data_IF_108654951477
#
_entry.id   IF_108654951477
#
_cell.length_a   1.000
_cell.length_b   1.000
_cell.length_c   1.000
_cell.angle_alpha   90.00
_cell.angle_beta   90.00
_cell.angle_gamma   90.00
#
_symmetry.space_group_name_H-M   'P 1'
#
loop_
_entity.id
_entity.type
_entity.pdbx_description
1 polymer ?
#
# COMPACT_ATOMS: atom_id res chain seq x y z
N UNK A 1 3.29 9.00 -10.00
CA UNK A 1 3.99 7.88 -9.92
C UNK A 1 3.84 7.96 -11.23
N UNK A 2 4.62 6.89 -12.07
CA UNK A 2 4.40 6.02 -13.53
C UNK A 2 3.75 4.91 -13.52
N UNK A 3 3.70 4.39 -14.51
CA UNK A 3 3.24 3.00 -14.51
C UNK A 3 4.07 2.27 -14.03
N UNK A 4 5.06 2.12 -14.53
CA UNK A 4 6.20 1.23 -14.00
C UNK A 4 6.66 1.14 -12.55
N UNK A 5 6.52 2.22 -11.72
CA UNK A 5 6.58 2.39 -10.34
C UNK A 5 5.52 1.96 -9.63
N UNK A 6 4.18 2.26 -10.31
CA UNK A 6 2.75 1.75 -9.47
C UNK A 6 3.26 -0.06 -9.67
N UNK A 7 3.61 -0.59 -10.66
CA UNK A 7 3.75 -1.65 -10.69
C UNK A 7 4.66 -2.30 -9.93
N UNK A 8 5.57 -1.83 -9.81
CA UNK A 8 6.95 -2.21 -8.85
C UNK A 8 6.10 -2.31 -7.26
N UNK A 9 5.49 -1.39 -7.01
CA UNK A 9 5.03 -1.29 -5.41
C UNK A 9 4.15 -2.16 -5.40
N UNK A 10 3.43 -2.90 -6.73
CA UNK A 10 2.26 -3.44 -5.90
C UNK A 10 2.92 -5.37 -6.04
N UNK A 11 3.70 -5.26 -6.52
CA UNK A 11 4.55 -6.70 -6.72
C UNK A 11 5.90 -6.65 -5.41
N UNK A 12 6.13 -5.55 -4.66
CA UNK A 12 6.24 -5.50 -3.17
C UNK A 12 5.50 -5.60 -2.12
N UNK A 13 4.08 -5.04 -2.11
CA UNK A 13 3.09 -5.15 -1.61
C UNK A 13 2.83 -6.52 -1.62
N UNK A 14 2.39 -7.56 -2.95
CA UNK A 14 2.20 -8.73 -2.94
C UNK A 14 3.01 -9.84 -2.28
N UNK A 15 4.63 -9.61 -2.43
CA UNK A 15 5.17 -10.35 -1.87
C UNK A 15 5.37 -10.26 -0.28
N UNK A 16 4.67 -9.09 0.55
CA UNK A 16 4.66 -8.65 1.98
C UNK A 16 3.49 -9.71 2.37
N UNK A 17 2.38 -9.58 1.62
CA UNK A 17 1.17 -9.77 2.06
C UNK A 17 0.91 -11.59 2.04
N UNK A 18 1.62 -12.03 0.48
CA UNK A 18 1.52 -13.31 0.45
C UNK A 18 2.47 -14.32 0.76
N UNK A 19 3.77 -13.89 0.20
CA UNK A 19 5.32 -14.64 0.93
C UNK A 19 5.97 -14.31 2.10
N UNK A 20 6.20 -13.01 2.53
CA UNK A 20 6.07 -12.59 3.89
C UNK A 20 5.24 -12.67 5.20
N UNK A 21 4.58 -13.94 4.90
CA UNK A 21 3.58 -14.06 5.67
C UNK A 21 4.26 -14.93 7.12
N UNK A 22 3.85 -14.73 8.78
CA UNK A 22 3.99 -15.95 9.36
C UNK A 22 3.55 -16.78 9.49
N UNK A 23 4.23 -17.89 9.73
CA UNK A 23 3.73 -19.52 9.54
C UNK A 23 2.30 -19.93 10.61
N UNK A 24 2.34 -18.90 11.29
CA UNK A 24 1.47 -19.08 12.85
C UNK A 24 0.20 -18.02 12.35
N UNK A 25 -0.85 -19.03 13.23
CA UNK A 25 -2.03 -18.23 13.18
C UNK A 25 -2.99 -18.69 14.32
N UNK A 26 -3.70 -17.53 15.44
CA UNK A 26 -4.04 -16.86 14.63
C UNK A 26 -3.20 -15.43 14.56
N UNK A 27 -2.96 -14.53 13.87
CA UNK A 27 -2.22 -13.64 13.87
C UNK A 27 -2.56 -12.26 15.23
N UNK A 28 -1.22 -11.83 15.93
CA UNK A 28 -1.27 -11.08 16.88
C UNK A 28 -2.30 -9.47 16.08
N UNK A 29 -2.82 -9.08 16.95
CA UNK A 29 -3.38 -7.47 16.62
C UNK A 29 -2.60 -6.55 15.89
N UNK A 30 -1.20 -6.55 16.27
CA UNK A 30 -0.52 -5.69 15.29
C UNK A 30 -0.08 -5.54 14.13
N UNK A 31 0.12 -7.49 14.03
CA UNK A 31 0.62 -7.40 12.71
C UNK A 31 -0.53 -8.23 11.71
N UNK A 32 -2.06 -7.97 12.16
CA UNK A 32 -2.98 -7.38 11.65
C UNK A 32 -2.99 -5.98 11.43
N UNK A 33 -2.89 -5.01 11.84
CA UNK A 33 -3.16 -3.74 11.52
C UNK A 33 -2.36 -3.55 10.72
N UNK A 34 -0.54 -4.06 11.16
CA UNK A 34 0.34 -4.10 9.99
C UNK A 34 0.22 -4.35 8.09
N UNK A 35 -0.67 -5.40 7.93
CA UNK A 35 -0.94 -6.39 6.83
C UNK A 35 -2.54 -5.17 6.74
N UNK A 36 -3.18 -4.36 7.59
CA UNK A 36 -4.21 -3.47 6.79
C UNK A 36 -3.51 -2.62 5.83
N UNK A 37 -2.52 -1.50 6.61
CA UNK A 37 -1.95 -0.96 5.78
C UNK A 37 -1.57 -1.41 4.37
N UNK A 38 -1.02 -2.44 4.41
CA UNK A 38 -0.53 -2.86 3.19
C UNK A 38 -1.65 -3.04 2.29
N UNK A 39 -2.94 -3.45 2.63
CA UNK A 39 -3.89 -3.66 1.30
C UNK A 39 -4.41 -2.49 1.38
N UNK A 40 -4.63 -1.21 1.90
CA UNK A 40 -4.58 -0.15 1.81
C UNK A 40 -3.95 0.54 0.77
N UNK A 41 -2.58 0.35 0.97
CA UNK A 41 -1.81 0.63 -0.20
C UNK A 41 -1.87 0.35 -1.65
N UNK A 42 -2.71 -0.90 -1.43
CA UNK A 42 -3.05 -1.74 -2.95
C UNK A 42 -4.51 -0.86 -3.12
N UNK A 43 -5.30 -0.38 -2.96
CA UNK A 43 -6.57 0.16 -2.82
C UNK A 43 -5.59 1.73 -3.82
N UNK A 44 -5.23 2.61 -3.26
CA UNK A 44 -4.58 4.21 -3.39
C UNK A 44 -4.07 3.87 -4.86
N UNK A 45 -2.97 2.48 -4.74
CA UNK A 45 -2.38 2.25 -5.94
C UNK A 45 -3.62 1.64 -7.52
N UNK A 46 -4.69 1.61 -6.78
CA UNK A 46 -5.78 1.11 -8.21
C UNK A 46 -6.26 2.33 -8.59
N UNK A 47 -6.57 2.92 -7.77
CA UNK A 47 -7.16 4.21 -7.67
C UNK A 47 -6.08 5.59 -8.35
N UNK A 48 -4.79 5.11 -8.66
CA UNK A 48 -4.16 6.31 -9.15
C UNK A 48 -3.62 5.71 -10.09
N UNK A 49 -4.15 4.46 -10.59
CA UNK A 49 -4.09 3.85 -12.28
C UNK A 49 -5.70 4.08 -13.05
N UNK A 50 -6.48 4.35 -12.37
CA UNK A 50 -8.07 4.96 -12.68
C UNK A 50 -8.25 6.00 -12.83
N UNK A 51 -7.47 6.58 -11.99
CA UNK A 51 -7.52 8.66 -12.26
C UNK A 51 -6.51 8.73 -13.66
N UNK A 52 -5.30 8.11 -13.52
CA UNK A 52 -4.50 7.83 -15.10
C UNK A 52 -5.38 7.76 -16.07
N UNK A 53 -6.07 6.64 -16.08
CA UNK A 53 -7.03 6.36 -17.46
C UNK A 53 -8.06 7.38 -17.56
N UNK A 54 -8.27 7.90 -16.88
CA UNK A 54 -9.47 9.14 -16.86
C UNK A 54 -8.72 10.01 -17.13
N UNK A 55 -8.12 10.71 -16.61
CA UNK A 55 -6.74 11.58 -17.31
C UNK A 55 -7.04 12.84 -15.99
N UNK A 56 -7.71 12.43 -14.65
CA UNK A 56 -8.24 13.15 -13.90
C UNK A 56 -6.87 13.09 -12.86
N UNK A 57 -6.08 14.50 -13.03
CA UNK A 57 -5.02 15.28 -12.24
C UNK A 57 -5.34 15.24 -10.58
N UNK A 58 -6.56 15.83 -10.20
CA UNK A 58 -6.67 15.89 -8.74
C UNK A 58 -6.80 14.25 -8.26
N UNK A 59 -7.93 13.53 -8.68
CA UNK A 59 -7.86 12.23 -8.05
C UNK A 59 -6.20 11.23 -7.83
N UNK A 60 -5.53 11.81 -9.57
CA UNK A 60 -4.36 10.69 -9.25
C UNK A 60 -2.93 11.80 -8.18
N UNK A 61 -3.39 12.64 -7.71
CA UNK A 61 -2.96 13.70 -6.40
C UNK A 61 -3.01 13.72 -5.67
N UNK A 62 -4.47 13.29 -5.10
CA UNK A 62 -5.15 12.89 -4.00
C UNK A 62 -4.64 11.42 -3.41
N UNK A 63 -4.55 10.29 -4.32
CA UNK A 63 -4.56 9.03 -4.08
C UNK A 63 -2.91 8.66 -4.12
N UNK A 64 -1.95 9.42 -4.70
CA UNK A 64 -0.69 9.33 -4.34
C UNK A 64 -0.31 10.18 -2.91
N UNK A 65 -0.77 11.12 -2.40
CA UNK A 65 -0.20 11.68 -1.34
C UNK A 65 -0.90 10.67 -0.04
N UNK A 66 -1.88 9.83 -0.47
CA UNK A 66 -2.87 9.08 0.36
C UNK A 66 -1.87 7.73 0.42
N UNK A 67 -1.45 7.10 -0.84
CA UNK A 67 -0.76 5.81 -1.05
C UNK A 67 1.11 6.52 0.00
N UNK A 68 1.45 7.49 -0.54
CA UNK A 68 2.64 7.86 0.56
C UNK A 68 2.45 7.90 1.96
N UNK A 69 1.52 8.17 2.45
CA UNK A 69 1.00 8.73 4.44
C UNK A 69 1.01 7.30 4.53
N UNK A 70 -0.02 6.34 4.03
CA UNK A 70 -0.14 5.01 4.20
C UNK A 70 1.32 3.89 4.37
N UNK A 71 1.96 4.17 3.12
CA UNK A 71 3.23 3.07 3.34
C UNK A 71 4.54 3.67 4.43
N UNK A 72 4.20 5.13 4.61
CA UNK A 72 5.07 6.08 5.55
C UNK A 72 4.82 5.22 6.84
N UNK A 73 3.82 5.14 6.98
CA UNK A 73 2.87 4.83 8.46
C UNK A 73 3.48 3.03 8.53
N UNK A 74 3.11 2.30 7.31
CA UNK A 74 3.63 1.19 7.03
C UNK A 74 5.25 0.92 7.42
N UNK A 75 6.36 1.98 6.95
CA UNK A 75 7.47 1.58 7.24
C UNK A 75 7.85 1.99 8.60
N UNK A 76 7.73 3.20 8.96
CA UNK A 76 7.93 3.80 9.92
C UNK A 76 7.10 2.95 11.57
N UNK A 77 6.42 1.69 11.22
CA UNK A 77 5.64 1.28 12.22
C UNK A 77 6.45 1.24 13.58
N UNK A 78 8.10 0.66 13.72
CA UNK A 78 8.62 0.49 15.07
C UNK A 78 9.12 2.11 15.76
N UNK A 79 8.77 3.42 14.93
CA UNK A 79 8.88 4.59 15.70
C UNK A 79 7.85 5.63 16.07
N UNK A 80 6.75 4.52 15.57
CA UNK A 80 5.39 5.07 15.99
C UNK A 80 4.78 3.93 17.10
N UNK A 81 5.51 3.44 17.32
CA UNK A 81 4.53 2.09 18.79
C UNK A 81 6.04 1.86 19.23
#
# INVERSE_FOLDING_TARGET
>A
MNKKQIEQEFKKIDYELRFNKPDFAPYPPELVKRREFLLFAQVHLSNILDAKLKKDKWDERFETEMYNKVIEIYYNWSANH
#
